data_IF_809635125280
#
_entry.id   IF_809635125280
#
_cell.length_a   1.000
_cell.length_b   1.000
_cell.length_c   1.000
_cell.angle_alpha   90.00
_cell.angle_beta   90.00
_cell.angle_gamma   90.00
#
_symmetry.space_group_name_H-M   'P 1'
#
loop_
_entity.id
_entity.type
_entity.pdbx_description
1 polymer ?
#
# COMPACT_ATOMS: atom_id res chain seq x y z
N UNK A 1 -50.53 -4.82 38.08
CA UNK A 1 -49.22 -3.76 37.65
C UNK A 1 -49.02 -4.24 35.90
N UNK A 2 -48.66 -3.33 35.36
CA UNK A 2 -47.89 -3.55 33.74
C UNK A 2 -46.77 -3.59 33.89
N UNK A 3 -45.70 -5.18 33.54
CA UNK A 3 -44.57 -4.85 33.72
C UNK A 3 -44.29 -3.63 32.22
N UNK A 4 -43.47 -2.87 32.61
CA UNK A 4 -42.63 -2.21 32.01
C UNK A 4 -41.63 -2.33 30.78
N UNK A 5 -41.71 -2.98 29.53
CA UNK A 5 -40.83 -3.27 28.15
C UNK A 5 -39.28 -2.65 28.75
N UNK A 6 -38.56 -3.86 28.67
CA UNK A 6 -37.29 -3.33 29.07
C UNK A 6 -36.86 -2.66 27.82
N UNK A 7 -36.16 -1.37 28.05
CA UNK A 7 -35.58 -0.21 27.20
C UNK A 7 -34.74 -1.13 26.17
N UNK A 8 -34.36 -1.79 24.89
CA UNK A 8 -33.79 -2.52 23.97
C UNK A 8 -32.26 -1.50 24.29
N UNK A 9 -31.31 -2.15 24.49
CA UNK A 9 -29.74 -1.36 24.14
C UNK A 9 -29.37 -1.49 22.68
N UNK A 10 -30.63 -1.42 22.03
CA UNK A 10 -30.63 -1.23 20.19
C UNK A 10 -30.58 0.13 19.96
N UNK A 11 -29.55 0.93 20.19
CA UNK A 11 -30.12 1.98 19.41
C UNK A 11 -28.78 3.02 19.73
N UNK A 12 -27.26 2.78 19.31
CA UNK A 12 -26.79 3.13 18.51
C UNK A 12 -26.30 2.87 17.07
N UNK A 13 -27.86 3.32 16.64
CA UNK A 13 -27.95 3.41 14.84
C UNK A 13 -26.65 4.62 14.63
N UNK A 14 -25.84 4.62 14.31
CA UNK A 14 -24.90 5.76 13.72
C UNK A 14 -25.78 5.55 12.35
N UNK A 15 -26.88 6.73 12.26
CA UNK A 15 -27.71 7.12 11.47
C UNK A 15 -27.56 7.17 10.00
N UNK A 16 -28.03 6.69 8.89
CA UNK A 16 -27.51 6.29 7.23
C UNK A 16 -26.58 7.49 7.23
N UNK A 17 -25.29 7.30 6.66
CA UNK A 17 -24.44 8.76 6.53
C UNK A 17 -23.39 8.56 7.43
N UNK A 18 -23.15 8.90 8.60
CA UNK A 18 -22.45 8.68 9.99
C UNK A 18 -20.96 7.04 10.14
N UNK A 19 -19.81 7.66 9.57
CA UNK A 19 -18.91 6.63 10.10
C UNK A 19 -18.68 6.64 11.27
N UNK A 20 -17.72 5.75 11.77
CA UNK A 20 -17.24 5.46 12.69
C UNK A 20 -16.37 6.28 13.93
N UNK A 21 -15.81 7.66 13.11
CA UNK A 21 -15.46 8.69 13.94
C UNK A 21 -16.58 9.42 13.99
N UNK A 22 -17.73 9.50 13.70
CA UNK A 22 -18.78 10.79 13.42
C UNK A 22 -18.98 11.26 12.01
N UNK A 23 -17.52 11.11 11.10
CA UNK A 23 -17.85 11.85 9.81
C UNK A 23 -18.54 11.28 8.61
N UNK A 24 -18.17 11.63 7.70
CA UNK A 24 -18.62 11.13 6.06
C UNK A 24 -17.55 9.39 6.14
N UNK A 25 -18.22 8.18 5.98
CA UNK A 25 -17.88 6.90 5.83
C UNK A 25 -16.20 6.96 5.18
N UNK A 26 -16.35 7.89 4.08
CA UNK A 26 -15.07 8.08 3.00
C UNK A 26 -14.05 8.44 3.99
N UNK A 27 -14.03 9.35 5.10
CA UNK A 27 -13.00 10.26 6.49
C UNK A 27 -12.90 9.22 7.19
N UNK A 28 -13.45 7.86 7.61
CA UNK A 28 -13.09 6.97 7.71
C UNK A 28 -12.03 6.33 7.64
N UNK A 29 -12.34 5.90 6.13
CA UNK A 29 -11.56 4.72 5.66
C UNK A 29 -10.03 5.48 5.34
N UNK A 30 -10.21 6.67 5.09
CA UNK A 30 -9.25 8.04 4.80
C UNK A 30 -8.09 7.87 6.03
N UNK A 31 -8.69 8.13 7.42
CA UNK A 31 -8.03 7.70 8.48
C UNK A 31 -7.69 6.62 8.74
N UNK A 32 -8.27 5.45 8.72
CA UNK A 32 -7.79 4.50 8.81
C UNK A 32 -6.83 3.87 8.10
N UNK A 33 -6.59 4.01 6.34
CA UNK A 33 -5.59 4.06 5.83
C UNK A 33 -4.51 4.81 6.28
N UNK A 34 -4.75 6.07 6.70
CA UNK A 34 -3.38 7.03 7.22
C UNK A 34 -2.91 6.75 8.41
N UNK A 35 -3.73 5.84 9.85
CA UNK A 35 -3.11 5.09 10.78
C UNK A 35 -2.24 4.47 10.21
N UNK A 36 -2.71 3.28 9.25
CA UNK A 36 -1.90 2.13 8.76
C UNK A 36 -0.62 2.77 8.48
N UNK A 37 -0.99 3.70 6.82
CA UNK A 37 0.21 4.07 6.22
C UNK A 37 1.43 4.72 7.32
N UNK A 38 1.10 5.58 8.22
CA UNK A 38 2.21 5.98 9.04
C UNK A 38 2.49 5.23 10.12
N UNK A 39 1.90 3.88 10.84
CA UNK A 39 2.29 3.24 11.17
C UNK A 39 3.50 2.05 10.51
N UNK A 40 3.04 1.65 9.37
CA UNK A 40 4.18 0.70 8.30
C UNK A 40 5.06 1.81 8.13
N UNK A 41 5.18 3.25 7.63
CA UNK A 41 6.00 4.05 7.56
C UNK A 41 7.03 4.37 8.57
N UNK A 42 6.77 4.29 9.67
CA UNK A 42 7.35 4.55 10.87
C UNK A 42 8.40 3.05 11.29
N UNK A 43 7.57 2.19 11.13
CA UNK A 43 8.25 0.74 11.33
C UNK A 43 9.20 0.76 9.87
N UNK A 44 8.93 0.77 8.67
CA UNK A 44 10.18 0.72 7.53
C UNK A 44 11.19 1.84 8.10
N UNK A 45 11.10 3.11 8.53
CA UNK A 45 12.03 4.05 8.87
C UNK A 45 12.52 4.11 9.66
N UNK A 46 12.01 3.05 11.17
CA UNK A 46 13.00 2.57 12.43
C UNK A 46 13.74 1.41 11.35
N UNK A 47 13.33 0.04 11.23
CA UNK A 47 13.65 -1.05 10.42
C UNK A 47 15.29 -0.72 9.82
N UNK A 48 14.82 0.62 8.42
CA UNK A 48 16.11 1.24 7.82
C UNK A 48 17.24 1.85 8.30
N UNK A 49 17.19 2.21 9.92
CA UNK A 49 18.27 2.58 10.06
C UNK A 49 19.14 1.67 11.56
N UNK A 50 18.02 0.33 12.25
CA UNK A 50 18.08 -0.84 12.69
C UNK A 50 19.34 -1.61 12.51
N UNK A 51 19.53 -2.42 13.08
CA UNK A 51 20.72 -3.99 12.38
C UNK A 51 20.08 -4.51 11.73
N UNK A 52 18.56 -4.49 11.17
CA UNK A 52 18.02 -5.45 9.68
C UNK A 52 18.12 -4.06 8.75
N UNK A 53 18.95 -3.45 8.44
CA UNK A 53 19.46 -2.20 7.48
C UNK A 53 20.09 -2.90 6.53
N UNK A 54 21.17 -3.78 6.67
CA UNK A 54 22.04 -4.67 6.37
C UNK A 54 21.70 -6.34 6.13
N UNK A 55 21.97 -6.33 4.93
CA UNK A 55 21.64 -8.27 4.60
C UNK A 55 22.41 -8.11 3.73
N UNK A 56 23.05 -9.68 4.46
CA UNK A 56 24.67 -10.18 4.20
C UNK A 56 25.91 -9.60 4.67
N UNK A 57 25.97 -8.50 5.59
CA UNK A 57 27.19 -8.04 5.64
C UNK A 57 27.81 -6.88 5.16
N UNK A 58 27.13 -6.85 3.55
CA UNK A 58 27.22 -5.26 3.19
C UNK A 58 26.83 -4.21 3.38
N UNK A 59 27.29 -3.27 3.92
CA UNK A 59 26.61 -1.78 4.62
C UNK A 59 26.09 -1.54 2.63
N UNK A 60 24.89 -2.30 2.17
CA UNK A 60 24.18 -1.57 0.82
C UNK A 60 23.96 0.14 1.32
N UNK A 61 24.93 0.86 1.25
CA UNK A 61 25.19 2.14 1.33
C UNK A 61 23.24 2.50 0.95
N UNK A 62 22.47 3.38 1.70
CA UNK A 62 21.12 3.25 2.10
C UNK A 62 21.06 3.53 0.68
N UNK A 63 20.43 3.23 -0.07
CA UNK A 63 20.44 3.64 -1.93
C UNK A 63 20.11 4.79 -1.78
N UNK A 64 21.37 5.99 -2.48
CA UNK A 64 21.48 7.23 -2.20
C UNK A 64 20.81 7.53 -3.21
N UNK A 65 19.88 8.80 -2.61
CA UNK A 65 18.68 9.45 -3.15
C UNK A 65 17.04 9.42 -2.74
N UNK A 66 17.29 8.63 -1.99
CA UNK A 66 15.90 8.32 -1.58
C UNK A 66 15.21 8.78 -0.21
N UNK A 67 16.31 9.13 0.14
CA UNK A 67 15.95 9.69 1.75
C UNK A 67 15.01 8.88 2.30
N UNK A 68 13.76 9.82 3.17
CA UNK A 68 12.96 8.71 4.04
C UNK A 68 12.32 7.80 3.46
N UNK A 69 12.69 7.57 1.97
CA UNK A 69 11.58 6.64 1.63
C UNK A 69 12.62 5.64 1.17
N UNK A 70 14.09 5.70 1.69
CA UNK A 70 15.02 4.61 1.21
C UNK A 70 14.40 2.91 1.89
N UNK A 71 13.90 2.71 2.68
CA UNK A 71 13.55 1.89 3.42
C UNK A 71 12.41 0.78 2.56
N UNK A 72 11.81 1.65 1.95
CA UNK A 72 10.26 1.26 1.09
C UNK A 72 10.82 0.55 -0.36
N UNK A 73 12.61 0.67 -0.74
CA UNK A 73 13.04 -0.05 -1.58
C UNK A 73 14.35 -0.83 -1.23
N UNK A 74 13.69 -2.10 -1.94
CA UNK A 74 14.83 -3.35 -0.76
C UNK A 74 14.16 -4.51 -1.98
N UNK A 75 15.05 -5.38 -2.14
CA UNK A 75 14.50 -6.81 -2.48
C UNK A 75 14.44 -6.56 -4.25
N UNK A 76 13.28 -7.17 -4.58
CA UNK A 76 12.49 -7.02 -6.41
C UNK A 76 12.36 -5.57 -6.37
N UNK A 77 12.32 -4.45 -5.59
CA UNK A 77 11.93 -2.81 -6.19
C UNK A 77 13.37 -3.03 -7.07
N UNK A 78 14.46 -3.29 -6.42
CA UNK A 78 15.94 -2.74 -7.50
C UNK A 78 15.55 -4.06 -9.05
N UNK A 79 14.76 -4.93 -8.98
CA UNK A 79 14.44 -5.74 -10.48
C UNK A 79 13.37 -4.26 -11.25
N UNK A 80 12.66 -3.68 -10.48
CA UNK A 80 11.68 -2.74 -11.30
C UNK A 80 12.25 -1.69 -11.84
N UNK A 81 13.18 -1.16 -10.65
CA UNK A 81 13.62 -0.13 -10.99
C UNK A 81 14.96 -0.09 -12.09
N UNK A 82 16.10 -1.61 -12.48
CA UNK A 82 16.47 -2.11 -13.09
C UNK A 82 15.85 -1.24 -14.32
N UNK A 83 14.67 -2.58 -14.41
CA UNK A 83 14.04 -2.60 -15.67
C UNK A 83 13.40 -1.10 -16.40
N UNK A 84 13.13 -0.15 -15.42
CA UNK A 84 12.29 1.13 -15.76
C UNK A 84 13.28 2.06 -16.52
N UNK A 85 14.99 1.69 -15.54
CA UNK A 85 16.04 2.33 -16.25
C UNK A 85 16.63 2.10 -17.04
N UNK A 86 16.29 0.78 -17.37
CA UNK A 86 17.52 0.09 -18.46
C UNK A 86 17.32 -1.03 -19.51
N UNK A 87 15.44 -1.63 -19.45
CA UNK A 87 14.89 -2.35 -20.04
C UNK A 87 15.29 -4.12 -19.42
N UNK A 88 14.66 -4.47 -20.07
CA UNK A 88 14.59 -6.16 -19.32
C UNK A 88 15.86 -6.66 -20.16
N UNK A 89 16.71 -7.54 -19.22
CA UNK A 89 18.03 -8.41 -20.06
C UNK A 89 17.93 -9.76 -19.74
N UNK A 90 18.93 -10.63 -20.31
CA UNK A 90 19.05 -11.87 -20.00
C UNK A 90 20.33 -12.66 -20.20
N UNK A 91 21.06 -13.04 -19.25
CA UNK A 91 22.20 -13.23 -18.59
C UNK A 91 22.45 -14.77 -18.86
N UNK A 92 21.50 -15.61 -19.59
CA UNK A 92 21.71 -17.03 -19.68
C UNK A 92 21.02 -17.58 -18.61
N UNK A 93 20.64 -18.90 -18.50
CA UNK A 93 19.93 -20.00 -17.51
C UNK A 93 20.91 -19.98 -15.87
N UNK A 94 22.11 -19.79 -15.66
CA UNK A 94 22.97 -20.09 -14.80
C UNK A 94 23.13 -18.65 -14.20
N UNK A 95 22.42 -17.55 -14.45
CA UNK A 95 22.31 -16.02 -13.57
C UNK A 95 21.06 -16.07 -13.37
N UNK A 96 20.55 -15.23 -12.50
CA UNK A 96 19.19 -14.49 -12.30
C UNK A 96 19.28 -13.34 -13.47
N UNK A 97 17.95 -12.66 -14.08
CA UNK A 97 17.86 -12.37 -15.01
C UNK A 97 15.98 -11.61 -14.75
N UNK A 98 16.41 -10.42 -15.48
CA UNK A 98 14.96 -9.79 -15.59
C UNK A 98 13.90 -10.07 -16.07
N UNK A 99 13.73 -11.07 -17.02
CA UNK A 99 12.65 -11.36 -17.68
C UNK A 99 11.46 -12.07 -17.11
N UNK A 100 11.54 -12.16 -15.55
CA UNK A 100 10.02 -13.01 -14.76
C UNK A 100 9.55 -11.88 -14.39
N UNK A 101 9.64 -10.39 -14.75
CA UNK A 101 8.40 -9.76 -14.37
C UNK A 101 7.69 -9.05 -14.84
N UNK A 102 6.05 -8.66 -14.57
CA UNK A 102 5.50 -8.14 -15.37
C UNK A 102 5.84 -6.69 -15.36
N UNK A 103 5.40 -6.14 -17.58
CA UNK A 103 5.75 -5.07 -17.57
C UNK A 103 5.28 -3.74 -17.49
N UNK A 104 3.80 -4.02 -16.44
CA UNK A 104 2.91 -3.10 -16.35
C UNK A 104 3.59 -1.90 -15.31
N UNK A 105 3.60 -2.50 -13.90
CA UNK A 105 4.43 -1.58 -13.30
C UNK A 105 5.91 -0.82 -13.94
N UNK A 106 6.95 -1.63 -13.86
CA UNK A 106 8.61 -0.90 -14.88
C UNK A 106 7.67 -0.11 -15.50
N UNK A 107 7.06 0.06 -16.47
CA UNK A 107 6.96 0.29 -18.05
C UNK A 107 6.01 1.77 -17.27
N UNK A 108 5.01 1.86 -16.03
CA UNK A 108 4.38 3.22 -15.16
C UNK A 108 5.42 3.72 -15.31
N UNK A 109 6.76 3.29 -13.96
CA UNK A 109 7.50 3.92 -13.83
C UNK A 109 8.98 4.61 -14.74
N UNK A 110 9.12 3.79 -16.14
CA UNK A 110 9.85 4.48 -16.81
C UNK A 110 9.01 6.10 -17.22
N UNK A 111 7.63 5.79 -17.74
CA UNK A 111 6.63 6.99 -18.40
C UNK A 111 6.85 8.24 -17.81
N UNK A 112 6.51 8.02 -16.29
CA UNK A 112 6.82 9.40 -15.61
C UNK A 112 8.66 9.37 -15.25
N UNK A 113 8.99 8.74 -15.60
CA UNK A 113 10.59 8.94 -15.03
C UNK A 113 10.91 9.78 -16.21
N UNK A 114 10.45 9.24 -17.34
CA UNK A 114 10.81 9.76 -18.48
C UNK A 114 10.22 11.88 -18.87
N UNK A 115 9.55 11.93 -18.04
CA UNK A 115 8.99 13.44 -18.39
C UNK A 115 8.81 14.27 -17.13
N UNK A 116 9.47 13.41 -16.08
CA UNK A 116 9.98 14.07 -14.94
C UNK A 116 10.98 14.21 -14.45
N UNK A 117 11.85 14.70 -13.21
CA UNK A 117 12.94 14.49 -12.93
C UNK A 117 13.21 14.02 -11.76
N UNK A 118 12.01 13.12 -11.43
CA UNK A 118 11.88 12.23 -10.12
C UNK A 118 12.67 10.97 -10.56
N UNK A 119 13.13 10.65 -9.39
CA UNK A 119 13.78 9.00 -9.06
C UNK A 119 12.91 8.10 -9.49
N UNK A 120 13.33 7.10 -10.30
CA UNK A 120 12.47 5.72 -10.17
C UNK A 120 12.45 5.32 -9.50
N UNK A 121 13.19 5.36 -8.06
CA UNK A 121 13.40 4.94 -6.96
C UNK A 121 11.82 5.74 -6.14
N UNK A 122 12.02 6.85 -6.07
CA UNK A 122 10.94 7.70 -5.13
C UNK A 122 9.57 7.76 -6.17
N UNK A 123 9.21 7.21 -7.32
CA UNK A 123 8.26 7.47 -8.32
C UNK A 123 7.37 5.96 -7.56
N UNK A 124 8.90 5.30 -7.64
CA UNK A 124 8.01 3.66 -7.13
C UNK A 124 7.05 3.60 -6.23
N UNK A 125 7.49 3.85 -4.90
CA UNK A 125 7.31 4.51 -4.05
C UNK A 125 5.56 5.31 -3.78
N UNK A 126 6.04 6.23 -4.62
CA UNK A 126 5.00 7.34 -4.96
C UNK A 126 3.47 6.47 -5.17
N UNK A 127 3.64 5.76 -6.24
CA UNK A 127 2.84 5.05 -7.48
C UNK A 127 2.19 4.19 -6.43
N UNK A 128 2.98 3.26 -6.06
CA UNK A 128 2.25 2.20 -4.68
C UNK A 128 1.30 2.76 -4.15
N UNK A 129 1.81 3.78 -3.44
CA UNK A 129 1.31 4.73 -2.23
C UNK A 129 -0.48 4.95 -2.90
N UNK A 130 -0.27 5.65 -3.91
CA UNK A 130 -1.37 5.95 -4.64
C UNK A 130 -2.06 4.54 -5.45
N UNK A 131 -1.74 4.08 -6.03
CA UNK A 131 -2.33 3.42 -6.20
C UNK A 131 -3.10 1.93 -5.29
N UNK A 132 -2.62 1.64 -4.04
CA UNK A 132 -2.97 1.20 -2.90
C UNK A 132 -3.96 1.82 -2.70
N UNK A 133 -4.04 2.99 -1.92
CA UNK A 133 -5.09 4.09 -1.45
C UNK A 133 -6.17 3.96 -2.75
N UNK A 134 -6.53 4.04 -4.00
CA UNK A 134 -6.83 3.86 -4.84
C UNK A 134 -8.18 2.76 -4.81
N UNK A 135 -7.25 1.35 -4.52
CA UNK A 135 -7.74 -0.09 -4.63
C UNK A 135 -8.06 -0.35 -3.60
N UNK A 136 -7.72 0.59 -2.06
CA UNK A 136 -8.62 0.49 -0.53
C UNK A 136 -10.21 1.35 -1.22
N UNK A 137 -9.90 2.41 -1.82
CA UNK A 137 -10.95 3.28 -1.73
C UNK A 137 -12.10 2.37 -2.51
N UNK A 138 -11.97 1.41 -3.52
CA UNK A 138 -12.91 0.82 -4.91
C UNK A 138 -13.11 -0.07 -4.05
N UNK A 139 -12.33 -0.69 -3.34
CA UNK A 139 -12.51 -2.27 -2.76
C UNK A 139 -13.62 -1.80 -1.77
N UNK A 140 -13.45 -0.55 -0.59
CA UNK A 140 -14.00 0.20 0.46
C UNK A 140 -15.56 0.27 -0.48
N UNK A 141 -15.55 1.06 -1.39
CA UNK A 141 -16.42 1.45 -2.24
C UNK A 141 -17.61 0.20 -2.88
N UNK A 142 -17.00 -0.82 -3.17
CA UNK A 142 -17.77 -2.00 -3.60
C UNK A 142 -18.84 -2.28 -2.22
N UNK A 143 -17.43 -2.90 -1.34
CA UNK A 143 -18.12 -3.13 -0.26
C UNK A 143 -19.64 -2.88 0.29
N UNK A 144 -19.35 -1.17 0.24
CA UNK A 144 -20.40 -0.52 0.92
C UNK A 144 -21.63 -0.02 -0.23
N UNK A 145 -21.01 -0.85 -1.11
CA UNK A 145 -22.80 -0.64 -2.39
C UNK A 145 -23.89 -2.24 -2.03
N UNK A 146 -22.43 -3.32 -1.34
CA UNK A 146 -23.00 -4.59 -1.52
C UNK A 146 -23.40 -5.40 -0.55
N UNK A 147 -22.93 -4.97 0.61
CA UNK A 147 -22.94 -5.06 1.98
C UNK A 147 -23.26 -4.17 3.19
N UNK A 148 -23.81 -4.52 4.40
CA UNK A 148 -24.36 -3.54 5.18
C UNK A 148 -23.23 -2.89 5.82
N UNK A 149 -23.26 -1.58 6.08
CA UNK A 149 -21.92 -0.85 6.41
C UNK A 149 -20.74 -1.06 7.69
N UNK A 150 -21.41 -2.08 8.62
CA UNK A 150 -21.10 -2.73 9.41
C UNK A 150 -20.21 -3.69 8.78
N UNK A 151 -20.47 -4.65 7.86
CA UNK A 151 -19.72 -5.69 7.56
C UNK A 151 -18.26 -4.64 6.20
N UNK A 152 -19.12 -3.77 5.29
CA UNK A 152 -17.96 -3.20 4.43
C UNK A 152 -17.09 -2.68 5.64
N UNK A 153 -16.93 -1.78 6.76
CA UNK A 153 -16.00 -1.30 8.09
C UNK A 153 -15.14 -2.76 8.52
N UNK A 154 -15.65 -3.98 8.59
CA UNK A 154 -14.63 -5.06 8.86
C UNK A 154 -13.95 -5.60 7.78
N UNK A 155 -14.49 -5.66 6.66
CA UNK A 155 -14.02 -6.11 5.74
C UNK A 155 -12.22 -4.96 5.59
N UNK A 156 -12.42 -3.31 5.85
CA UNK A 156 -11.65 -2.70 5.65
C UNK A 156 -10.86 -2.93 6.92
N UNK A 157 -11.23 -2.97 7.59
CA UNK A 157 -10.11 -3.37 8.71
C UNK A 157 -9.30 -4.83 8.67
N UNK A 158 -10.59 -5.17 8.55
CA UNK A 158 -9.76 -6.69 7.71
C UNK A 158 -8.31 -6.86 6.72
N UNK A 159 -8.76 -6.12 5.67
CA UNK A 159 -7.84 -5.32 4.99
C UNK A 159 -6.53 -4.90 5.15
N UNK A 160 -6.82 -3.78 6.24
CA UNK A 160 -5.95 -3.01 6.55
C UNK A 160 -4.95 -3.45 7.24
N UNK A 161 -5.27 -4.39 8.56
CA UNK A 161 -4.32 -5.44 9.66
C UNK A 161 -4.00 -6.56 8.81
N UNK A 162 -4.20 -7.06 7.26
CA UNK A 162 -3.56 -8.11 6.47
C UNK A 162 -2.22 -8.04 6.51
N UNK A 163 -1.22 -8.70 6.82
CA UNK A 163 0.15 -8.72 6.55
C UNK A 163 0.98 -8.39 5.01
N UNK A 164 0.03 -9.14 3.94
CA UNK A 164 0.33 -7.97 2.97
C UNK A 164 0.10 -7.03 2.01
N UNK A 165 -1.14 -6.34 3.34
CA UNK A 165 -1.65 -5.11 2.51
C UNK A 165 0.20 -3.91 2.60
N UNK A 166 0.97 -4.56 3.17
CA UNK A 166 2.44 -3.53 2.94
C UNK A 166 2.57 -3.49 1.91
N UNK A 167 2.37 -4.17 0.71
CA UNK A 167 2.89 -4.13 -0.65
C UNK A 167 1.67 -3.14 -1.02
N UNK A 168 0.74 -2.02 -0.95
CA UNK A 168 0.25 -1.17 -0.69
C UNK A 168 -0.26 -0.15 -0.49
N UNK A 169 1.39 0.19 0.48
CA UNK A 169 1.76 1.21 1.22
C UNK A 169 3.16 1.90 0.98
N UNK A 170 3.71 1.10 -0.20
CA UNK A 170 4.97 2.41 -0.28
C UNK A 170 6.14 1.33 -0.89
N UNK A 171 6.14 -0.29 -0.99
CA UNK A 171 7.12 -1.26 -1.41
C UNK A 171 6.89 -0.72 -2.72
N UNK A 172 8.18 -0.85 -3.42
CA UNK A 172 8.36 -0.71 -4.98
C UNK A 172 8.20 -2.30 -5.53
N UNK A 173 6.87 -2.63 -5.69
CA UNK A 173 6.18 -3.83 -6.25
C UNK A 173 5.29 -3.50 -7.00
N UNK A 174 4.56 -4.42 -7.93
CA UNK A 174 3.87 -4.25 -9.31
C UNK A 174 2.48 -4.47 -8.39
N UNK A 175 2.02 -5.19 -7.17
CA UNK A 175 0.69 -5.44 -6.81
C UNK A 175 -0.05 -4.24 -6.68
N UNK A 176 -0.19 -3.11 -5.93
CA UNK A 176 -0.83 -2.05 -6.19
C UNK A 176 -1.22 -1.80 -6.99
N UNK A 177 -0.97 -1.66 -8.07
CA UNK A 177 -1.17 -1.12 -9.14
C UNK A 177 -1.80 -2.19 -10.32
N UNK A 178 -1.28 -3.51 -9.96
CA UNK A 178 -1.86 -4.72 -10.25
C UNK A 178 -3.86 -4.71 -9.51
N UNK A 179 -3.86 -4.80 -8.47
CA UNK A 179 -5.13 -4.61 -7.80
C UNK A 179 -5.79 -3.85 -7.65
N UNK A 180 -5.25 -2.45 -8.34
CA UNK A 180 -5.85 -1.02 -8.96
C UNK A 180 -7.13 -1.40 -10.41
N UNK A 181 -5.83 -1.58 -11.24
CA UNK A 181 -6.24 -1.94 -12.63
C UNK A 181 -7.28 -3.36 -12.93
N UNK A 182 -6.97 -4.22 -11.79
CA UNK A 182 -8.15 -5.55 -12.30
C UNK A 182 -9.50 -5.52 -11.96
#
# INVERSE_FOLDING_TARGET
>A
MPSAPASNDADVETGPGRGVLGFAPWVDALAMWAVVFVALFLAVWIGSRGPFATYGGVDEAPYPGSGLFSGWFRFDGNWYAQISTSGYWFAGTDRQSAVAFFPAYPGVLWGLHSVTTVSVKLLGSLVTIACGLGALLAIFKWFRDHVTDRVARVALITLLVYPYVFYLFGAVYGDALFLLAA
#
